data_IF_266298517641
#
_entry.id   IF_266298517641
#
_cell.length_a   1.000
_cell.length_b   1.000
_cell.length_c   1.000
_cell.angle_alpha   90.00
_cell.angle_beta   90.00
_cell.angle_gamma   90.00
#
_symmetry.space_group_name_H-M   'P 1'
#
loop_
_entity.id
_entity.type
_entity.pdbx_description
1 polymer ?
#
# COMPACT_ATOMS: atom_id res chain seq x y z
N UNK A 1 14.58 37.68 11.08
CA UNK A 1 15.42 36.21 10.35
C UNK A 1 14.64 36.02 9.61
N UNK A 2 14.85 37.22 8.36
CA UNK A 2 14.54 37.56 6.98
C UNK A 2 15.40 38.28 6.03
N UNK A 3 16.92 38.19 6.42
CA UNK A 3 17.98 38.55 5.70
C UNK A 3 18.64 37.87 5.13
N UNK A 4 18.77 36.48 6.04
CA UNK A 4 19.88 35.04 5.99
C UNK A 4 19.40 34.19 4.98
N UNK A 5 18.25 33.89 4.43
CA UNK A 5 17.81 33.35 3.82
C UNK A 5 17.88 33.55 1.80
N UNK A 6 18.01 34.85 1.77
CA UNK A 6 17.72 35.16 0.96
C UNK A 6 19.53 35.40 0.06
N UNK A 7 19.86 35.11 0.78
CA UNK A 7 21.32 35.15 0.91
C UNK A 7 22.26 33.73 0.03
N UNK A 8 21.75 32.66 0.28
CA UNK A 8 22.14 31.01 0.26
C UNK A 8 21.49 31.06 -1.72
N UNK A 9 20.66 31.67 -2.01
CA UNK A 9 20.07 31.13 -3.20
C UNK A 9 20.36 31.91 -4.45
N UNK A 10 21.31 32.92 -4.14
CA UNK A 10 21.47 33.93 -5.35
C UNK A 10 23.35 33.30 -5.73
N UNK A 11 23.99 32.61 -4.89
CA UNK A 11 25.22 32.01 -5.84
C UNK A 11 25.36 30.98 -6.14
N UNK A 12 24.08 30.17 -6.50
CA UNK A 12 23.48 29.11 -7.10
C UNK A 12 22.97 29.39 -8.93
N UNK A 13 22.87 30.93 -9.18
CA UNK A 13 22.64 31.04 -10.57
C UNK A 13 21.34 30.63 -11.19
N UNK A 14 20.25 30.85 -10.56
CA UNK A 14 18.61 30.50 -11.12
C UNK A 14 17.80 32.15 -11.16
N UNK A 15 17.38 31.56 -12.44
CA UNK A 15 16.35 32.92 -12.91
C UNK A 15 15.16 32.58 -12.11
N UNK A 16 14.37 33.78 -11.37
CA UNK A 16 13.25 33.56 -10.62
C UNK A 16 12.53 34.08 -11.49
N UNK A 17 11.65 33.07 -12.39
CA UNK A 17 10.32 33.60 -13.52
C UNK A 17 8.87 34.08 -12.43
N UNK A 18 8.53 35.09 -11.52
CA UNK A 18 7.30 35.65 -11.48
C UNK A 18 5.95 35.68 -12.18
N UNK A 19 5.51 34.47 -12.16
CA UNK A 19 3.74 34.10 -13.38
C UNK A 19 3.03 34.85 -12.16
N UNK A 20 2.71 35.92 -12.70
CA UNK A 20 1.01 36.54 -12.24
C UNK A 20 0.02 35.49 -13.16
N UNK A 21 -0.07 34.30 -12.51
CA UNK A 21 -1.82 33.82 -12.48
C UNK A 21 -2.84 32.90 -11.14
N UNK A 22 -3.64 33.95 -11.16
CA UNK A 22 -4.80 33.97 -10.22
C UNK A 22 -4.36 32.11 -9.44
N UNK A 23 -5.14 32.43 -8.36
CA UNK A 23 -4.86 31.27 -7.63
C UNK A 23 -5.46 30.03 -7.73
N UNK A 24 -5.16 28.63 -8.27
CA UNK A 24 -6.09 27.73 -8.42
C UNK A 24 -6.87 27.58 -6.78
N UNK A 25 -8.13 26.92 -6.58
CA UNK A 25 -8.99 26.77 -5.49
C UNK A 25 -8.28 25.76 -4.96
N UNK A 26 -7.99 26.13 -3.49
CA UNK A 26 -7.33 25.49 -2.45
C UNK A 26 -7.58 23.84 -2.32
N UNK A 27 -7.11 22.44 -2.16
CA UNK A 27 -8.07 21.62 -1.61
C UNK A 27 -7.38 21.62 0.09
N UNK A 28 -8.73 21.86 0.81
CA UNK A 28 -8.77 22.38 2.11
C UNK A 28 -7.94 21.47 3.13
N UNK A 29 -7.59 22.04 4.34
CA UNK A 29 -7.08 21.07 4.96
C UNK A 29 -8.23 20.54 6.20
N UNK A 30 -8.83 19.89 6.21
CA UNK A 30 -9.68 19.03 7.24
C UNK A 30 -10.02 18.97 8.24
N UNK A 31 -9.73 20.32 8.73
CA UNK A 31 -10.15 20.74 10.13
C UNK A 31 -11.94 21.11 10.43
N UNK A 32 -12.42 21.33 8.66
CA UNK A 32 -13.65 21.55 8.80
C UNK A 32 -14.93 20.35 8.47
N UNK A 33 -14.00 19.25 8.82
CA UNK A 33 -15.05 17.83 9.20
C UNK A 33 -15.79 17.83 9.52
N UNK A 34 -16.74 18.76 9.69
CA UNK A 34 -18.18 18.36 10.27
C UNK A 34 -19.08 18.91 9.31
N UNK A 35 -19.34 17.94 7.98
CA UNK A 35 -20.26 18.03 7.03
C UNK A 35 -19.81 18.53 5.41
N UNK A 36 -18.83 18.07 5.21
CA UNK A 36 -18.12 18.05 3.61
C UNK A 36 -19.57 16.58 3.58
N UNK A 37 -20.91 17.28 2.56
CA UNK A 37 -21.81 16.19 2.02
C UNK A 37 -20.96 15.39 0.85
N UNK A 38 -20.46 14.34 1.12
CA UNK A 38 -20.25 13.45 -0.04
C UNK A 38 -21.15 13.41 -0.68
N UNK A 39 -20.46 13.53 -2.24
CA UNK A 39 -21.61 13.56 -3.65
C UNK A 39 -22.15 12.04 -3.70
N UNK A 40 -23.06 11.44 -3.75
CA UNK A 40 -23.58 9.98 -4.45
C UNK A 40 -23.52 10.18 -5.67
N UNK A 41 -22.05 9.19 -6.04
CA UNK A 41 -22.12 8.97 -7.37
C UNK A 41 -21.75 6.84 -7.47
N UNK A 42 -22.15 6.43 -8.66
CA UNK A 42 -21.71 5.68 -8.92
C UNK A 42 -20.38 4.76 -8.44
N UNK A 43 -19.35 5.54 -9.07
CA UNK A 43 -18.55 5.53 -8.98
C UNK A 43 -17.84 4.99 -6.95
N UNK A 44 -18.41 6.58 -6.10
CA UNK A 44 -18.30 6.22 -4.74
C UNK A 44 -18.87 4.98 -4.10
N UNK A 45 -19.96 4.69 -4.60
CA UNK A 45 -20.50 3.45 -4.37
C UNK A 45 -19.97 2.14 -4.26
N UNK A 46 -19.17 2.53 -5.18
CA UNK A 46 -18.69 0.64 -5.94
C UNK A 46 -16.94 1.47 -4.85
N UNK A 47 -16.65 2.44 -5.11
CA UNK A 47 -15.71 2.17 -4.32
C UNK A 47 -15.76 1.71 -2.68
N UNK A 48 -16.69 2.17 -1.99
CA UNK A 48 -17.48 1.89 -0.69
C UNK A 48 -17.42 0.19 -0.38
N UNK A 49 -18.40 -0.38 -1.77
CA UNK A 49 -18.30 -1.86 -1.58
C UNK A 49 -17.20 -2.45 -1.98
N UNK A 50 -16.01 -1.99 -2.75
CA UNK A 50 -14.81 -2.52 -2.76
C UNK A 50 -14.21 -2.13 -1.30
N UNK A 51 -14.16 -1.45 -0.62
CA UNK A 51 -13.71 -1.08 0.41
C UNK A 51 -13.99 -1.95 1.70
N UNK A 52 -15.16 -1.99 1.75
CA UNK A 52 -16.08 -3.10 2.29
C UNK A 52 -15.56 -4.62 2.21
N UNK A 53 -15.39 -4.92 0.71
CA UNK A 53 -15.03 -6.27 0.68
C UNK A 53 -13.92 -7.20 1.39
N UNK A 54 -14.17 -8.34 1.75
CA UNK A 54 -15.35 -9.17 1.45
C UNK A 54 -16.63 -9.06 2.09
N UNK A 55 -17.08 -8.35 2.98
CA UNK A 55 -17.89 -8.25 3.85
C UNK A 55 -18.93 -7.30 2.92
N UNK A 56 -20.52 -8.11 3.24
CA UNK A 56 -21.63 -7.22 2.41
C UNK A 56 -21.97 -6.30 2.78
N UNK A 57 -22.42 -5.52 2.10
CA UNK A 57 -22.76 -3.61 2.60
C UNK A 57 -24.08 -3.35 1.95
N UNK A 58 -25.23 -3.15 3.42
CA UNK A 58 -26.17 -3.24 3.24
C UNK A 58 -26.83 -1.45 3.09
N UNK A 59 -27.47 -1.20 1.50
CA UNK A 59 -28.29 0.21 1.33
C UNK A 59 -28.78 1.02 2.49
N UNK A 60 -29.51 0.38 3.70
CA UNK A 60 -29.79 0.98 4.51
C UNK A 60 -28.70 2.13 5.20
N UNK A 61 -27.40 1.02 5.45
CA UNK A 61 -26.20 1.51 6.23
C UNK A 61 -25.57 2.86 5.31
N UNK A 62 -25.29 1.86 4.08
CA UNK A 62 -25.17 3.34 3.39
C UNK A 62 -25.79 4.49 3.45
N UNK A 63 -26.61 4.51 3.53
CA UNK A 63 -27.55 5.77 3.43
C UNK A 63 -27.57 6.39 4.34
N UNK A 64 -27.19 6.24 5.46
CA UNK A 64 -27.34 6.58 7.29
C UNK A 64 -26.24 7.14 7.08
N UNK A 65 -24.81 6.32 6.62
CA UNK A 65 -23.56 7.01 6.95
C UNK A 65 -23.19 8.05 6.34
N UNK A 66 -23.80 8.11 5.13
CA UNK A 66 -23.43 9.03 4.28
C UNK A 66 -24.68 10.16 3.88
N UNK A 67 -25.46 10.09 4.71
CA UNK A 67 -26.35 11.02 4.60
C UNK A 67 -27.21 10.86 3.32
N UNK A 68 -27.34 10.12 2.29
CA UNK A 68 -28.01 9.90 1.82
C UNK A 68 -29.37 9.58 1.18
N UNK A 69 -30.05 9.69 0.16
CA UNK A 69 -31.42 9.05 0.08
C UNK A 69 -31.21 7.61 -0.38
N UNK A 70 -31.81 6.65 0.70
CA UNK A 70 -31.97 5.07 0.83
C UNK A 70 -32.55 4.98 -0.74
N UNK A 71 -33.39 5.23 -1.32
CA UNK A 71 -34.11 5.22 -3.05
C UNK A 71 -33.18 5.43 -4.24
N UNK A 72 -31.91 6.44 -3.83
CA UNK A 72 -31.30 6.39 -4.96
C UNK A 72 -29.70 5.70 -4.72
N UNK A 73 -29.77 5.85 -3.24
CA UNK A 73 -28.76 4.47 -3.23
C UNK A 73 -28.83 2.95 -3.77
N UNK A 74 -30.30 3.00 -3.82
CA UNK A 74 -30.45 1.59 -3.94
C UNK A 74 -30.78 1.37 -5.82
N UNK A 75 -31.11 2.77 -6.13
CA UNK A 75 -31.00 2.65 -8.23
C UNK A 75 -29.75 2.52 -8.42
N UNK A 76 -28.59 2.82 -7.93
CA UNK A 76 -27.63 3.26 -7.82
C UNK A 76 -26.89 1.85 -8.01
N UNK A 77 -27.26 1.24 -6.65
CA UNK A 77 -26.85 -0.37 -6.68
C UNK A 77 -27.34 -1.17 -8.16
N UNK A 78 -28.30 -1.31 -8.29
CA UNK A 78 -29.19 -1.85 -9.46
C UNK A 78 -28.30 -1.46 -10.60
N UNK A 79 -27.88 -0.18 -10.74
CA UNK A 79 -26.83 0.15 -12.33
C UNK A 79 -25.64 -0.77 -12.16
N UNK A 80 -25.14 -0.78 -10.84
CA UNK A 80 -23.95 -1.51 -10.90
C UNK A 80 -23.71 -2.84 -10.80
N UNK A 81 -25.05 -3.48 -10.07
CA UNK A 81 -25.91 -4.85 -10.92
C UNK A 81 -25.89 -5.27 -12.02
N UNK A 82 -26.60 -4.80 -12.60
CA UNK A 82 -26.50 -4.44 -13.83
C UNK A 82 -25.65 -4.64 -14.94
N UNK A 83 -24.48 -3.88 -14.48
CA UNK A 83 -23.28 -3.92 -15.37
C UNK A 83 -22.45 -4.62 -14.86
N UNK A 84 -22.92 -6.12 -13.53
CA UNK A 84 -21.98 -7.07 -13.45
C UNK A 84 -20.94 -7.28 -12.21
N UNK A 85 -20.90 -5.55 -11.38
CA UNK A 85 -19.55 -5.53 -10.76
C UNK A 85 -20.17 -6.12 -9.18
N UNK A 86 -21.57 -5.84 -8.89
CA UNK A 86 -21.89 -6.43 -7.62
C UNK A 86 -22.97 -7.38 -7.97
N UNK A 87 -22.76 -8.21 -6.34
CA UNK A 87 -24.30 -8.91 -6.84
C UNK A 87 -25.18 -8.94 -5.26
N UNK A 88 -26.13 -9.34 -5.54
CA UNK A 88 -27.19 -9.64 -4.56
C UNK A 88 -27.11 -10.66 -2.91
N UNK A 89 -26.72 -10.15 -2.35
CA UNK A 89 -26.87 -11.32 -0.84
C UNK A 89 -27.83 -11.43 -0.51
N UNK A 90 -28.03 -12.10 0.77
CA UNK A 90 -29.51 -12.45 1.87
C UNK A 90 -29.22 -10.98 2.73
N UNK A 91 -30.35 -10.56 3.14
CA UNK A 91 -31.05 -9.45 3.40
C UNK A 91 -30.66 -8.14 3.18
N UNK A 92 -30.87 -8.49 1.77
CA UNK A 92 -30.34 -7.06 0.60
C UNK A 92 -29.28 -6.30 0.54
N UNK A 93 -28.52 -7.20 1.22
CA UNK A 93 -26.90 -6.38 0.87
C UNK A 93 -26.04 -7.14 -0.28
N UNK A 94 -24.88 -6.28 -0.60
CA UNK A 94 -24.62 -5.91 -1.98
C UNK A 94 -23.00 -6.66 -1.64
N UNK A 95 -21.96 -7.51 -2.72
CA UNK A 95 -21.08 -7.35 -2.31
C UNK A 95 -20.44 -7.21 -4.17
N UNK A 96 -19.13 -7.05 -3.97
CA UNK A 96 -18.04 -7.31 -5.25
C UNK A 96 -18.22 -8.49 -5.86
N UNK A 97 -18.45 -8.20 -7.59
CA UNK A 97 -18.06 -9.79 -7.64
C UNK A 97 -16.68 -9.72 -8.58
N UNK A 98 -16.42 -11.10 -8.23
CA UNK A 98 -14.84 -11.69 -8.79
C UNK A 98 -15.10 -12.82 -10.11
N UNK A 99 -14.96 -11.83 -11.06
CA UNK A 99 -14.96 -12.40 -12.40
C UNK A 99 -13.90 -13.55 -12.79
N UNK A 100 -13.23 -13.27 -12.25
CA UNK A 100 -11.53 -14.24 -12.31
C UNK A 100 -11.57 -15.67 -11.98
N UNK A 101 -11.97 -16.10 -10.52
CA UNK A 101 -12.28 -17.41 -10.14
C UNK A 101 -13.23 -18.27 -11.10
N UNK A 102 -12.76 -19.16 -11.87
CA UNK A 102 -13.33 -20.10 -12.42
C UNK A 102 -13.46 -21.40 -11.29
N UNK A 103 -13.00 -21.41 -10.23
CA UNK A 103 -13.54 -21.92 -9.02
C UNK A 103 -13.84 -20.76 -7.35
N UNK A 104 -14.69 -19.60 -7.33
CA UNK A 104 -14.84 -19.39 -6.61
C UNK A 104 -15.74 -20.66 -5.24
N UNK A 105 -15.04 -21.25 -4.45
CA UNK A 105 -15.47 -22.13 -3.11
C UNK A 105 -16.05 -21.52 -2.30
N UNK A 106 -17.50 -21.57 -1.91
CA UNK A 106 -18.13 -20.91 -0.59
C UNK A 106 -18.00 -21.83 0.05
N UNK A 107 -17.32 -21.69 1.34
CA UNK A 107 -17.43 -23.51 2.13
C UNK A 107 -17.59 -22.37 3.89
N UNK A 108 -18.51 -23.16 4.60
CA UNK A 108 -18.73 -22.95 5.78
C UNK A 108 -17.11 -23.23 6.49
N UNK A 109 -16.10 -23.98 6.42
CA UNK A 109 -15.26 -24.20 6.80
C UNK A 109 -14.40 -24.32 5.90
N UNK A 110 -12.88 -24.37 6.21
CA UNK A 110 -11.91 -24.17 4.96
C UNK A 110 -11.67 -25.77 5.38
N UNK A 111 -11.61 -26.04 3.70
CA UNK A 111 -10.82 -27.67 3.86
C UNK A 111 -10.20 -28.00 4.55
N UNK A 112 -9.53 -29.34 4.74
CA UNK A 112 -8.11 -29.66 5.53
C UNK A 112 -7.38 -29.62 4.28
N UNK A 113 -6.12 -28.91 4.02
CA UNK A 113 -5.37 -28.70 2.55
C UNK A 113 -4.23 -29.95 3.35
N UNK A 114 -4.15 -30.83 2.44
CA UNK A 114 -2.59 -31.59 2.59
C UNK A 114 -1.39 -31.15 3.13
N UNK A 115 -0.84 -31.49 3.75
CA UNK A 115 0.64 -30.79 4.44
C UNK A 115 0.91 -30.66 3.60
N UNK A 116 1.80 -31.35 2.16
CA UNK A 116 2.54 -30.67 1.20
C UNK A 116 1.82 -29.73 0.56
N UNK A 117 0.92 -29.52 0.15
CA UNK A 117 -0.12 -28.05 -0.48
C UNK A 117 -0.65 -27.21 0.42
N UNK A 118 0.04 -26.85 1.77
CA UNK A 118 -0.08 -26.29 2.50
C UNK A 118 0.74 -24.83 2.76
N UNK A 119 -0.21 -23.11 2.36
CA UNK A 119 1.27 -22.44 2.17
C UNK A 119 2.10 -22.08 2.86
N UNK A 120 3.30 -21.00 2.51
CA UNK A 120 4.82 -21.16 3.56
C UNK A 120 4.39 -19.58 3.96
N UNK A 121 3.60 -19.05 2.51
CA UNK A 121 4.11 -17.63 2.35
C UNK A 121 2.48 -17.18 2.72
N UNK A 122 1.95 -16.23 3.43
CA UNK A 122 1.19 -15.23 3.51
C UNK A 122 1.09 -13.90 3.08
N UNK A 123 0.16 -13.01 2.01
CA UNK A 123 0.00 -11.91 1.28
C UNK A 123 -1.05 -10.76 2.28
N UNK A 124 -1.03 -10.10 2.87
CA UNK A 124 -1.90 -9.43 3.84
C UNK A 124 -2.02 -8.35 2.79
N UNK A 125 -2.94 -7.73 2.19
CA UNK A 125 -3.50 -6.70 1.60
C UNK A 125 -4.48 -5.83 2.33
N UNK A 126 -4.63 -4.44 2.26
CA UNK A 126 -5.85 -3.50 2.93
C UNK A 126 -6.79 -2.94 2.14
N UNK A 127 -6.49 -2.63 0.86
CA UNK A 127 -7.26 -1.83 -0.40
C UNK A 127 -7.19 -3.49 -1.28
N UNK A 128 -8.65 -2.31 -1.94
CA UNK A 128 -9.15 -3.81 -2.97
C UNK A 128 -8.14 -4.15 -4.20
N UNK A 129 -7.81 -2.93 -4.64
CA UNK A 129 -6.55 -2.30 -6.01
C UNK A 129 -5.40 -3.11 -5.18
N UNK A 130 -4.72 -3.60 -4.37
CA UNK A 130 -3.74 -4.33 -3.56
C UNK A 130 -4.08 -5.21 -3.54
N UNK A 131 -4.97 -6.02 -3.68
CA UNK A 131 -5.73 -7.30 -3.79
C UNK A 131 -5.71 -7.89 -5.54
N UNK A 132 -6.77 -6.95 -6.08
CA UNK A 132 -6.12 -7.21 -7.57
C UNK A 132 -4.87 -7.27 -8.13
N UNK A 133 -3.87 -6.26 -7.67
CA UNK A 133 -1.98 -6.64 -7.84
C UNK A 133 -1.91 -7.77 -7.85
N UNK A 134 -1.91 -7.73 -5.95
CA UNK A 134 -1.06 -9.22 -5.47
C UNK A 134 -1.86 -10.50 -6.67
N UNK A 135 -3.28 -10.43 -6.18
CA UNK A 135 -3.96 -11.80 -6.92
C UNK A 135 -3.30 -12.11 -8.64
N UNK A 136 -2.92 -10.60 -9.42
CA UNK A 136 -2.66 -10.57 -10.78
C UNK A 136 -1.18 -11.80 -10.88
N UNK A 137 -0.12 -11.46 -9.86
CA UNK A 137 1.27 -12.32 -9.81
C UNK A 137 0.88 -13.20 -9.34
N UNK A 138 -0.06 -14.22 -9.06
CA UNK A 138 -0.30 -15.34 -8.71
C UNK A 138 -0.76 -16.23 -9.61
N UNK A 139 -0.18 -17.20 -9.78
CA UNK A 139 -0.30 -18.67 -10.76
C UNK A 139 -1.35 -19.82 -9.92
N UNK A 140 -2.32 -20.17 -10.69
CA UNK A 140 -2.84 -21.71 -10.63
C UNK A 140 -3.89 -20.90 -9.06
N UNK A 141 -4.82 -19.90 -9.00
CA UNK A 141 -5.47 -19.49 -7.76
C UNK A 141 -6.56 -20.29 -8.14
N UNK A 142 -6.98 -20.66 -6.57
CA UNK A 142 -8.72 -20.95 -6.11
C UNK A 142 -8.42 -20.19 -4.80
N UNK A 143 -9.83 -19.39 -5.16
CA UNK A 143 -10.25 -18.31 -3.87
C UNK A 143 -11.36 -18.97 -3.19
N UNK A 144 -11.24 -18.77 -1.92
CA UNK A 144 -12.31 -19.96 -0.69
C UNK A 144 -12.84 -18.47 -0.27
N UNK A 145 -14.20 -18.30 0.06
CA UNK A 145 -14.88 -17.33 0.39
C UNK A 145 -15.69 -18.29 1.24
N UNK A 146 -15.20 -17.61 2.69
CA UNK A 146 -16.30 -18.18 3.49
C UNK A 146 -17.35 -17.14 4.38
N UNK A 147 -18.23 -17.18 3.97
CA UNK A 147 -19.62 -15.97 4.41
C UNK A 147 -20.26 -16.82 5.50
N UNK A 148 -19.99 -15.67 6.59
CA UNK A 148 -20.83 -16.04 7.71
C UNK A 148 -22.41 -15.36 8.13
N UNK A 149 -23.15 -15.98 8.37
CA UNK A 149 -24.17 -15.37 8.73
C UNK A 149 -24.43 -14.41 9.50
N UNK A 150 -23.63 -14.58 10.56
CA UNK A 150 -23.11 -13.75 11.68
C UNK A 150 -21.90 -13.91 12.32
N UNK A 151 -20.92 -12.40 11.54
CA UNK A 151 -19.42 -11.78 11.92
C UNK A 151 -18.88 -11.93 10.71
N UNK A 152 -17.72 -11.98 10.95
CA UNK A 152 -16.65 -11.53 9.48
C UNK A 152 -16.84 -12.56 8.53
N UNK A 153 -16.92 -12.10 7.20
CA UNK A 153 -16.54 -12.63 5.97
C UNK A 153 -14.82 -12.84 5.66
N UNK A 154 -14.23 -13.92 5.40
CA UNK A 154 -13.17 -13.94 4.96
C UNK A 154 -12.79 -14.74 3.52
N UNK A 155 -12.23 -14.00 2.46
CA UNK A 155 -11.54 -14.63 1.49
C UNK A 155 -10.22 -14.54 1.74
N UNK A 156 -10.30 -16.42 1.11
CA UNK A 156 -8.16 -16.45 0.87
C UNK A 156 -8.10 -16.85 -0.65
N UNK A 157 -7.32 -16.10 -1.07
CA UNK A 157 -6.92 -16.81 -2.53
C UNK A 157 -5.74 -17.56 -2.50
N UNK A 158 -5.17 -18.78 -2.68
CA UNK A 158 -4.41 -19.55 -3.00
C UNK A 158 -4.27 -19.58 -4.06
N UNK A 159 -2.57 -20.08 -4.22
CA UNK A 159 -2.28 -19.52 -5.47
C UNK A 159 -0.45 -20.24 -5.54
N UNK A 160 0.46 -19.96 -6.80
CA UNK A 160 1.70 -20.10 -6.66
C UNK A 160 2.78 -19.07 -6.80
N UNK A 161 3.82 -18.78 -6.47
CA UNK A 161 4.42 -17.99 -7.08
C UNK A 161 6.08 -18.54 -7.16
N UNK A 162 6.58 -18.54 -8.36
CA UNK A 162 7.41 -19.87 -8.44
C UNK A 162 7.28 -21.06 -7.92
N UNK A 163 8.58 -21.41 -7.06
CA UNK A 163 8.16 -22.82 -6.21
C UNK A 163 7.74 -22.72 -5.23
N UNK A 164 6.78 -21.29 -4.63
CA UNK A 164 5.97 -21.24 -3.20
C UNK A 164 4.88 -20.81 -3.14
N UNK A 165 4.19 -21.50 -2.42
CA UNK A 165 2.96 -21.95 -2.03
C UNK A 165 1.96 -20.38 -1.49
N UNK A 166 1.69 -19.71 -1.86
CA UNK A 166 1.44 -18.32 -1.55
C UNK A 166 -0.51 -18.56 -0.91
N UNK A 167 -0.53 -17.92 0.25
CA UNK A 167 -2.32 -17.31 0.48
C UNK A 167 -2.11 -15.78 0.74
N UNK A 168 -3.30 -15.25 0.14
CA UNK A 168 -3.18 -13.42 -0.24
C UNK A 168 -5.00 -13.30 0.63
N UNK A 169 -4.87 -12.47 1.26
CA UNK A 169 -6.30 -11.88 1.96
C UNK A 169 -6.69 -10.53 1.20
N UNK A 170 -7.67 -9.99 1.49
CA UNK A 170 -7.60 -8.44 2.38
C UNK A 170 -8.22 -8.37 3.37
N UNK A 171 -7.85 -7.30 3.93
CA UNK A 171 -8.78 -6.71 4.85
C UNK A 171 -9.62 -6.16 4.75
N UNK A 172 -10.98 -6.64 6.02
CA UNK A 172 -12.23 -6.55 5.12
C UNK A 172 -13.00 -5.23 5.98
N UNK A 173 -12.35 -3.99 6.35
CA UNK A 173 -12.73 -3.02 6.73
C UNK A 173 -11.42 -2.33 6.79
N UNK A 174 -11.51 -0.67 5.65
CA UNK A 174 -10.98 0.09 5.75
C UNK A 174 -10.88 0.92 6.88
N UNK A 175 -9.55 1.59 7.55
CA UNK A 175 -10.24 2.89 8.51
C UNK A 175 -9.69 2.67 10.50
N UNK A 176 -10.33 3.32 10.39
CA UNK A 176 -9.30 3.54 11.83
C UNK A 176 -10.28 3.45 12.89
N UNK A 177 -11.26 3.24 13.10
CA UNK A 177 -11.81 2.76 14.05
C UNK A 177 -11.67 1.67 14.64
N UNK A 178 -12.07 1.77 16.03
CA UNK A 178 -11.78 0.24 16.52
C UNK A 178 -12.11 -1.01 16.58
N UNK A 179 -13.70 -0.68 15.46
CA UNK A 179 -14.04 -1.62 14.78
C UNK A 179 -13.66 -2.28 13.36
N UNK A 180 -12.96 -1.27 12.92
CA UNK A 180 -12.08 -1.96 11.37
C UNK A 180 -10.70 -2.39 12.23
N UNK A 181 -10.00 -1.81 13.31
CA UNK A 181 -8.79 -2.39 13.38
C UNK A 181 -8.94 -3.80 14.27
N UNK A 182 -10.33 -3.92 14.95
CA UNK A 182 -10.21 -5.09 15.39
C UNK A 182 -10.33 -6.36 14.46
N UNK A 183 -11.46 -6.11 13.81
CA UNK A 183 -11.58 -6.60 12.62
C UNK A 183 -10.63 -7.13 11.75
N UNK A 184 -9.70 -6.24 11.32
CA UNK A 184 -8.18 -6.23 10.67
C UNK A 184 -7.27 -7.09 10.82
N UNK A 185 -7.16 -6.82 12.13
CA UNK A 185 -6.46 -8.01 13.07
C UNK A 185 -7.40 -8.98 13.91
N UNK A 186 -8.14 -9.57 13.79
CA UNK A 186 -8.82 -10.94 13.92
C UNK A 186 -8.74 -11.41 12.49
N UNK A 187 -8.76 -10.78 11.31
CA UNK A 187 -8.92 -11.32 10.09
C UNK A 187 -7.41 -11.80 9.63
N UNK A 188 -6.08 -11.43 10.32
CA UNK A 188 -4.42 -11.52 10.23
C UNK A 188 -4.38 -12.81 11.18
N UNK A 189 -4.91 -12.55 12.04
CA UNK A 189 -4.64 -13.67 12.81
C UNK A 189 -5.81 -15.38 13.05
N UNK A 190 -6.84 -15.18 11.88
CA UNK A 190 -7.84 -16.30 11.08
C UNK A 190 -6.98 -16.83 10.54
N UNK A 191 -6.37 -15.86 9.39
CA UNK A 191 -4.99 -16.79 8.17
C UNK A 191 -4.34 -17.42 8.68
N UNK A 192 -3.48 -16.71 10.02
CA UNK A 192 -1.99 -17.04 10.51
C UNK A 192 -2.63 -18.64 11.48
N UNK A 193 -3.72 -18.04 12.08
CA UNK A 193 -3.71 -19.49 12.72
C UNK A 193 -4.75 -21.04 11.97
N UNK A 194 -5.31 -20.40 10.54
CA UNK A 194 -5.97 -21.42 9.36
C UNK A 194 -4.45 -22.39 9.00
N UNK A 195 -3.77 -21.06 8.23
CA UNK A 195 -2.16 -21.79 7.66
C UNK A 195 -1.37 -22.00 8.64
N UNK A 196 -1.07 -22.56 9.66
CA UNK A 196 -0.45 -22.77 10.45
C UNK A 196 1.52 -22.88 9.56
N UNK A 197 1.23 -23.59 9.12
CA UNK A 197 2.47 -23.74 8.12
C UNK A 197 3.20 -21.88 7.11
N UNK A 198 2.28 -21.03 7.59
CA UNK A 198 2.63 -19.88 6.87
C UNK A 198 4.10 -19.31 7.73
N UNK A 199 5.40 -18.89 7.12
CA UNK A 199 6.46 -19.01 8.13
C UNK A 199 6.77 -17.52 7.98
N UNK A 200 6.50 -16.79 6.63
CA UNK A 200 6.81 -15.96 6.10
C UNK A 200 5.62 -14.90 5.89
N UNK A 201 5.45 -13.54 6.06
CA UNK A 201 4.51 -12.39 5.90
C UNK A 201 4.26 -11.81 5.39
N UNK A 202 4.48 -11.08 3.90
CA UNK A 202 4.13 -9.86 2.98
C UNK A 202 3.20 -8.89 3.96
N UNK A 203 3.36 -7.89 4.35
CA UNK A 203 2.23 -6.85 4.28
C UNK A 203 2.62 -5.91 3.04
N UNK A 204 1.47 -5.91 1.86
CA UNK A 204 1.46 -5.40 0.86
C UNK A 204 0.59 -4.04 0.22
N UNK A 205 0.71 -3.04 0.34
CA UNK A 205 -0.05 -1.94 -0.70
C UNK A 205 0.68 -1.14 -0.92
N UNK A 206 -0.46 0.27 -0.84
CA UNK A 206 0.00 1.59 -0.83
C UNK A 206 0.73 2.12 0.25
N UNK A 207 0.93 3.46 0.13
CA UNK A 207 1.97 4.31 1.29
C UNK A 207 1.49 5.53 0.70
N UNK A 208 2.27 6.68 1.78
CA UNK A 208 2.21 8.24 1.48
C UNK A 208 3.92 8.30 1.53
N UNK A 209 4.60 8.72 0.29
CA UNK A 209 5.85 8.51 -0.01
C UNK A 209 6.75 10.00 1.01
N UNK A 210 7.65 10.21 1.53
CA UNK A 210 8.53 11.26 2.08
C UNK A 210 9.51 11.75 1.22
N UNK A 211 9.27 12.73 0.60
CA UNK A 211 10.06 13.07 -0.31
C UNK A 211 11.27 13.68 0.26
N UNK A 212 12.69 13.79 0.32
CA UNK A 212 13.67 14.08 0.09
C UNK A 212 14.15 15.25 -0.69
N UNK A 213 14.13 16.69 -0.59
CA UNK A 213 13.72 18.00 -2.13
C UNK A 213 15.24 17.94 -2.23
N UNK A 214 16.32 17.81 -1.81
CA UNK A 214 17.45 17.52 -2.13
C UNK A 214 18.50 16.75 -2.73
N UNK A 215 18.01 15.83 -2.02
CA UNK A 215 18.94 14.50 -2.01
C UNK A 215 17.89 13.41 -2.89
N UNK A 216 18.54 13.50 -4.39
CA UNK A 216 17.94 12.52 -5.51
C UNK A 216 17.99 10.99 -4.90
N UNK A 217 18.76 10.05 -4.00
CA UNK A 217 18.72 9.19 -3.33
C UNK A 217 18.15 8.78 -2.62
N UNK A 218 17.81 9.95 -1.82
CA UNK A 218 16.55 9.38 -0.64
C UNK A 218 15.05 10.05 -1.16
N UNK A 219 15.23 10.33 -2.55
CA UNK A 219 14.22 11.17 -2.78
C UNK A 219 12.96 10.41 -3.61
N UNK A 220 11.93 9.63 -2.39
CA UNK A 220 11.04 9.09 -3.14
C UNK A 220 9.93 9.94 -3.38
N UNK A 221 9.46 8.86 -5.04
CA UNK A 221 8.43 9.43 -6.08
C UNK A 221 7.34 8.79 -6.13
N UNK A 222 6.05 9.10 -6.75
CA UNK A 222 5.19 8.67 -7.29
C UNK A 222 5.16 7.17 -8.08
N UNK A 223 4.54 6.30 -7.99
CA UNK A 223 4.88 4.72 -8.70
C UNK A 223 6.51 3.97 -8.02
N UNK A 224 7.43 5.01 -7.30
CA UNK A 224 8.12 4.25 -6.51
C UNK A 224 7.76 3.35 -5.30
N UNK A 225 8.75 2.23 -4.88
CA UNK A 225 8.21 1.22 -3.84
C UNK A 225 9.23 1.60 -2.57
N UNK A 226 8.79 1.56 -1.51
CA UNK A 226 9.52 1.45 -0.13
C UNK A 226 9.76 0.19 0.22
N UNK A 227 10.36 -0.25 0.41
CA UNK A 227 10.23 -1.81 1.44
C UNK A 227 11.20 -1.40 2.85
N UNK A 228 10.36 -1.87 3.68
CA UNK A 228 10.51 -2.06 5.43
C UNK A 228 12.03 -2.57 5.48
N UNK A 229 13.27 -2.12 5.43
CA UNK A 229 14.44 -2.59 5.48
C UNK A 229 15.16 -1.36 6.78
N UNK A 230 16.39 -2.01 7.48
CA UNK A 230 17.35 -1.23 7.74
C UNK A 230 18.20 -0.19 7.19
N UNK A 231 17.81 1.17 7.39
CA UNK A 231 18.72 2.30 6.54
C UNK A 231 20.20 1.58 6.27
N UNK A 232 20.61 1.34 5.36
CA UNK A 232 22.13 1.09 4.85
C UNK A 232 22.91 2.34 5.00
N UNK A 233 23.51 2.83 6.16
CA UNK A 233 24.41 3.72 5.85
C UNK A 233 25.89 3.39 5.88
N UNK A 234 25.70 4.12 4.13
CA UNK A 234 26.82 3.74 3.61
C UNK A 234 28.38 4.56 3.55
N UNK A 235 28.22 5.17 4.82
CA UNK A 235 28.70 5.74 5.82
C UNK A 235 29.48 5.29 7.06
N UNK A 236 28.62 4.86 7.13
CA UNK A 236 29.55 3.33 8.25
C UNK A 236 30.40 2.02 7.69
N UNK A 237 30.12 1.58 6.51
CA UNK A 237 31.00 1.24 5.63
C UNK A 237 32.40 1.42 5.23
N UNK A 238 32.51 2.95 5.23
CA UNK A 238 33.80 3.31 4.90
C UNK A 238 34.68 3.83 5.95
N UNK A 239 33.93 3.71 7.28
CA UNK A 239 34.97 3.69 8.57
C UNK A 239 35.28 2.52 9.29
N UNK A 240 34.89 1.49 8.17
CA UNK A 240 35.45 0.89 9.03
C UNK A 240 35.22 -0.36 10.67
N UNK A 241 33.94 0.42 11.14
CA UNK A 241 32.78 0.02 11.97
C UNK A 241 31.70 -0.48 10.89
N UNK A 242 31.85 -1.96 11.41
CA UNK A 242 30.79 -2.50 11.31
C UNK A 242 29.59 -1.88 11.42
N UNK A 243 28.78 -1.19 10.97
CA UNK A 243 27.23 -0.39 11.51
C UNK A 243 26.39 -1.33 11.17
N UNK A 244 26.03 -1.61 12.30
CA UNK A 244 25.06 -3.02 12.75
C UNK A 244 23.61 -1.95 11.87
N UNK A 245 22.88 -3.05 11.55
CA UNK A 245 21.24 -2.36 10.68
C UNK A 245 20.75 -1.66 11.70
N UNK A 246 20.61 -0.85 11.50
CA UNK A 246 20.10 0.14 12.22
C UNK A 246 18.42 -0.57 12.59
N UNK A 247 18.31 -1.01 13.84
CA UNK A 247 16.67 -1.31 14.08
C UNK A 247 16.73 -0.84 15.46
N UNK A 248 14.93 -0.43 15.30
CA UNK A 248 14.00 -0.97 14.27
C UNK A 248 13.66 -0.18 13.50
N UNK A 249 12.92 -0.27 12.37
CA UNK A 249 12.58 0.25 11.03
C UNK A 249 11.18 0.26 10.75
N UNK A 250 10.58 -0.38 11.51
CA UNK A 250 8.79 -0.29 11.27
C UNK A 250 8.00 0.23 12.44
N UNK A 251 7.85 1.66 12.55
CA UNK A 251 7.06 2.25 12.87
C UNK A 251 5.72 2.50 13.46
N UNK A 252 5.12 2.36 14.57
CA UNK A 252 3.44 2.68 14.77
C UNK A 252 3.39 3.61 16.04
N UNK A 253 2.65 4.95 14.97
CA UNK A 253 2.10 5.82 16.07
C UNK A 253 1.15 5.65 16.78
N UNK A 254 0.51 6.30 18.01
CA UNK A 254 -0.66 5.80 18.61
C UNK A 254 -0.80 6.60 19.46
N UNK A 255 -1.31 7.59 19.25
CA UNK A 255 -2.07 8.26 20.49
C UNK A 255 -2.49 8.15 21.22
N UNK A 256 -1.97 7.39 22.34
CA UNK A 256 -2.60 6.90 23.48
C UNK A 256 -1.71 8.05 24.22
N UNK A 257 -2.44 8.43 25.62
CA UNK A 257 -2.34 9.58 26.69
C UNK A 257 -0.74 10.10 27.07
N UNK A 258 0.01 9.17 26.63
CA UNK A 258 1.66 9.27 26.31
C UNK A 258 2.38 9.69 24.91
N UNK A 259 1.61 9.26 23.66
CA UNK A 259 2.49 9.34 22.83
C UNK A 259 3.43 8.15 22.08
N UNK A 260 3.33 7.11 22.99
CA UNK A 260 3.56 5.30 22.93
C UNK A 260 4.19 5.15 20.98
N UNK A 261 5.03 5.16 20.77
CA UNK A 261 5.92 4.66 19.54
C UNK A 261 5.88 2.98 19.54
N UNK A 262 5.48 2.49 19.34
CA UNK A 262 5.61 0.80 19.22
C UNK A 262 6.77 0.80 17.45
N UNK A 263 7.89 -0.42 17.91
CA UNK A 263 8.84 -0.31 17.33
C UNK A 263 8.43 -1.89 16.71
N UNK A 264 9.37 -1.89 15.54
CA UNK A 264 8.95 -3.38 14.83
C UNK A 264 10.19 -3.79 13.92
N UNK A 265 10.41 -4.65 14.29
CA UNK A 265 11.46 -5.56 12.83
C UNK A 265 11.15 -6.99 13.13
N UNK A 266 11.46 -7.42 12.47
CA UNK A 266 11.76 -8.90 12.04
C UNK A 266 12.69 -10.06 12.59
N UNK A 267 12.92 -10.65 13.09
CA UNK A 267 14.01 -11.63 14.21
C UNK A 267 14.73 -11.99 12.81
N UNK A 268 14.10 -12.92 11.95
CA UNK A 268 14.75 -12.79 10.61
C UNK A 268 14.56 -12.11 9.49
N UNK A 269 16.16 -11.23 9.14
CA UNK A 269 16.25 -10.60 8.17
C UNK A 269 16.35 -11.69 6.55
N UNK A 270 16.03 -12.49 6.33
CA UNK A 270 16.08 -12.99 4.73
C UNK A 270 15.60 -12.22 3.86
N UNK A 271 14.36 -12.05 4.21
CA UNK A 271 13.65 -11.32 3.09
C UNK A 271 14.32 -9.75 3.00
N UNK A 272 14.62 -9.39 3.54
CA UNK A 272 15.52 -7.76 3.54
C UNK A 272 16.40 -8.27 2.84
N UNK A 273 17.34 -9.08 3.25
CA UNK A 273 18.80 -9.56 2.97
C UNK A 273 18.40 -9.45 1.43
N UNK A 274 17.24 -10.26 0.85
CA UNK A 274 16.99 -10.38 -0.41
C UNK A 274 16.80 -9.16 -1.43
N UNK A 275 15.20 -8.25 -0.95
CA UNK A 275 15.29 -6.89 -0.64
C UNK A 275 16.55 -6.31 -1.13
N UNK A 276 17.48 -6.39 -0.14
CA UNK A 276 18.91 -5.56 -0.34
C UNK A 276 19.76 -5.72 -1.75
N UNK A 277 19.89 -6.99 -1.99
CA UNK A 277 20.90 -8.20 -3.02
C UNK A 277 19.76 -7.69 -4.39
N UNK A 278 18.48 -7.32 -4.56
CA UNK A 278 17.64 -6.70 -5.68
C UNK A 278 17.90 -5.36 -5.63
N UNK A 279 17.94 -4.66 -4.45
CA UNK A 279 18.39 -2.77 -5.06
C UNK A 279 19.67 -3.19 -5.38
N UNK A 280 20.29 -4.10 -5.27
CA UNK A 280 22.29 -3.92 -5.51
C UNK A 280 22.45 -4.17 -7.00
N UNK A 281 21.86 -4.99 -7.38
CA UNK A 281 21.50 -5.43 -8.89
C UNK A 281 20.79 -5.12 -9.85
N UNK A 282 20.18 -3.80 -9.46
CA UNK A 282 19.53 -3.09 -10.00
C UNK A 282 19.53 -2.76 -11.33
N UNK A 283 21.08 -2.12 -11.18
CA UNK A 283 22.01 -1.46 -12.75
C UNK A 283 21.95 -2.66 -13.75
N UNK A 284 22.10 -4.09 -13.47
CA UNK A 284 21.88 -5.09 -13.93
C UNK A 284 20.68 -5.93 -14.27
N UNK A 285 20.00 -5.91 -13.72
CA UNK A 285 18.70 -6.90 -13.62
C UNK A 285 17.59 -6.14 -12.80
N UNK A 286 16.10 -6.01 -13.69
CA UNK A 286 15.17 -5.63 -12.70
C UNK A 286 14.04 -6.20 -12.98
N UNK A 287 13.80 -7.87 -12.01
CA UNK A 287 12.79 -8.58 -12.37
C UNK A 287 11.71 -8.06 -12.51
N UNK A 288 11.25 -6.90 -11.31
CA UNK A 288 10.07 -6.45 -10.93
C UNK A 288 9.79 -5.61 -12.49
N UNK A 289 10.64 -5.63 -13.16
CA UNK A 289 9.52 -4.73 -14.02
C UNK A 289 9.09 -5.56 -15.51
N UNK A 290 9.90 -6.76 -15.30
CA UNK A 290 8.94 -7.98 -16.34
C UNK A 290 7.66 -8.53 -15.27
N UNK A 291 7.90 -8.39 -14.46
CA UNK A 291 6.60 -8.89 -13.86
C UNK A 291 5.60 -7.81 -13.70
N UNK A 292 5.58 -6.48 -13.75
CA UNK A 292 4.86 -5.48 -13.85
C UNK A 292 4.35 -5.68 -14.78
N UNK A 293 4.95 -5.99 -16.27
CA UNK A 293 4.51 -5.84 -17.65
C UNK A 293 3.60 -7.09 -17.78
N UNK A 294 4.05 -8.04 -17.27
CA UNK A 294 2.93 -9.12 -16.99
C UNK A 294 1.85 -9.36 -16.69
N UNK A 295 1.95 -8.39 -14.88
CA UNK A 295 0.86 -8.34 -14.28
C UNK A 295 -0.25 -6.89 -15.57
N UNK A 296 0.53 -6.36 -15.59
CA UNK A 296 -0.48 -5.50 -16.49
C UNK A 296 -0.87 -6.08 -17.93
N UNK A 297 -0.71 -6.48 -18.35
CA UNK A 297 -1.41 -7.21 -19.27
C UNK A 297 -2.57 -8.11 -18.72
N UNK A 298 -2.08 -9.05 -17.87
CA UNK A 298 -3.03 -9.88 -16.92
C UNK A 298 -4.60 -8.99 -16.77
N UNK A 299 -4.12 -7.83 -15.94
CA UNK A 299 -5.35 -7.11 -15.84
C UNK A 299 -5.97 -6.63 -16.62
N UNK A 300 -4.81 -5.81 -17.93
CA UNK A 300 -5.46 -5.27 -18.82
C UNK A 300 -6.86 -5.99 -20.13
N UNK A 301 -6.89 -7.14 -19.75
CA UNK A 301 -7.49 -7.95 -20.26
C UNK A 301 -8.77 -8.71 -19.13
N UNK A 302 -8.78 -8.68 -18.34
CA UNK A 302 -9.82 -8.62 -17.48
C UNK A 302 -10.75 -7.80 -16.36
N UNK A 303 -9.47 -6.66 -16.34
CA UNK A 303 -10.52 -5.60 -15.01
C UNK A 303 -10.36 -4.21 -15.83
N UNK A 304 -11.64 -3.75 -15.26
CA UNK A 304 -11.85 -2.41 -15.73
C UNK A 304 -10.62 -0.90 -15.11
N UNK A 305 -10.23 -1.49 -14.00
CA UNK A 305 -9.07 -0.67 -13.06
C UNK A 305 -8.23 -0.43 -13.86
N UNK A 306 -8.05 0.71 -14.65
CA UNK A 306 -6.75 1.40 -15.19
C UNK A 306 -5.40 0.91 -14.03
N UNK A 307 -4.17 -0.37 -14.39
CA UNK A 307 -3.28 -0.40 -13.86
C UNK A 307 -1.97 0.35 -14.37
N UNK A 308 -2.34 1.31 -15.53
CA UNK A 308 -1.02 1.47 -16.14
C UNK A 308 -0.89 3.01 -15.62
N UNK A 309 0.97 3.07 -15.56
CA UNK A 309 1.80 4.59 -14.74
C UNK A 309 0.72 5.42 -15.00
N UNK A 310 0.69 6.10 -14.43
CA UNK A 310 -0.02 7.78 -15.14
C UNK A 310 0.90 8.46 -15.48
N UNK A 311 0.06 9.81 -16.48
CA UNK A 311 0.97 10.53 -17.45
C UNK A 311 2.54 11.12 -15.92
N UNK A 312 3.97 11.18 -16.67
CA UNK A 312 4.91 11.88 -15.46
C UNK A 312 4.20 13.42 -14.37
N UNK A 313 3.48 13.86 -15.44
CA UNK A 313 2.94 15.45 -14.92
C UNK A 313 2.29 15.21 -14.02
N UNK A 314 1.86 14.39 -13.78
CA UNK A 314 0.69 13.74 -12.36
C UNK A 314 1.44 14.02 -11.02
N UNK A 315 2.77 13.61 -11.13
CA UNK A 315 3.42 13.47 -10.31
C UNK A 315 3.97 14.91 -9.68
N UNK A 316 3.01 15.53 -8.75
CA UNK A 316 3.39 17.03 -8.60
C UNK A 316 3.99 16.88 -6.67
N UNK A 317 5.08 17.36 -6.62
CA UNK A 317 5.57 17.61 -5.34
C UNK A 317 5.23 18.99 -4.77
N UNK A 318 4.87 19.17 -3.32
CA UNK A 318 4.68 20.33 -2.82
C UNK A 318 5.13 20.10 -1.41
N UNK A 319 5.56 21.56 -1.18
CA UNK A 319 6.51 21.81 -0.07
C UNK A 319 5.65 23.00 0.66
N UNK A 320 5.58 22.51 1.77
CA UNK A 320 5.08 23.54 2.74
C UNK A 320 6.19 24.78 3.28
N UNK A 321 5.40 26.04 3.27
CA UNK A 321 6.42 27.22 3.60
C UNK A 321 6.06 28.02 4.84
N UNK A 322 4.89 27.60 5.27
CA UNK A 322 4.70 28.05 6.42
C UNK A 322 3.25 28.58 6.32
N UNK A 323 2.08 28.58 7.60
CA UNK A 323 0.92 29.38 7.50
C UNK A 323 0.01 28.86 6.13
N UNK A 324 -0.08 27.41 6.44
CA UNK A 324 -0.73 26.51 5.06
C UNK A 324 -0.70 26.76 3.79
N UNK A 325 0.46 27.83 3.69
CA UNK A 325 0.55 27.87 1.68
C UNK A 325 1.83 26.48 1.39
N UNK A 326 1.47 26.24 0.55
CA UNK A 326 2.47 25.19 -0.32
C UNK A 326 2.79 25.77 -1.87
N UNK A 327 4.06 25.12 -1.78
CA UNK A 327 4.60 25.68 -3.08
C UNK A 327 4.70 24.08 -4.04
N UNK A 328 4.67 24.27 -5.21
CA UNK A 328 5.04 23.48 -6.13
C UNK A 328 6.50 23.22 -6.18
N UNK A 329 7.12 22.10 -6.26
CA UNK A 329 8.69 22.22 -6.16
C UNK A 329 9.06 21.07 -6.82
N UNK A 330 9.81 21.25 -8.15
CA UNK A 330 10.57 20.49 -8.93
C UNK A 330 11.40 18.97 -8.15
N UNK A 331 11.11 17.53 -8.59
CA UNK A 331 11.79 16.87 -8.11
C UNK A 331 13.65 17.25 -7.81
N UNK A 332 13.82 16.54 -7.72
CA UNK A 332 15.47 16.79 -7.19
C UNK A 332 16.16 15.66 -8.73
N UNK A 333 16.81 16.11 -9.38
CA UNK A 333 17.58 15.58 -10.96
C UNK A 333 18.80 14.63 -9.97
N UNK A 334 18.58 13.60 -10.64
CA UNK A 334 19.53 12.38 -10.54
C UNK A 334 20.66 12.63 -11.20
N UNK A 335 22.05 12.00 -10.53
CA UNK A 335 23.31 11.79 -12.23
C UNK A 335 22.54 11.58 -13.76
N UNK A 336 23.23 11.83 -14.50
CA UNK A 336 22.66 11.87 -15.78
C UNK A 336 22.32 10.14 -16.11
N UNK A 337 21.61 9.89 -16.72
CA UNK A 337 21.01 8.67 -16.44
C UNK A 337 20.82 7.50 -15.03
N UNK A 338 20.37 8.08 -14.15
CA UNK A 338 19.83 7.54 -13.14
C UNK A 338 18.40 7.72 -12.97
N UNK A 339 17.79 8.41 -13.78
CA UNK A 339 16.11 7.90 -13.56
C UNK A 339 16.24 6.73 -14.54
N UNK A 340 15.80 5.60 -14.01
CA UNK A 340 15.64 4.33 -14.74
C UNK A 340 14.65 4.23 -16.12
N UNK A 341 14.89 3.88 -17.14
CA UNK A 341 13.85 4.24 -18.21
C UNK A 341 13.89 2.84 -18.55
N UNK A 342 12.49 2.52 -18.95
CA UNK A 342 12.72 0.79 -19.65
C UNK A 342 12.62 1.05 -21.41
N UNK A 343 12.65 -0.20 -21.84
CA UNK A 343 13.15 -0.13 -23.44
C UNK A 343 12.29 0.45 -24.00
N UNK A 344 11.25 1.72 -23.59
CA UNK A 344 10.76 2.53 -24.36
C UNK A 344 10.89 4.12 -24.05
N UNK A 345 11.87 4.31 -23.30
CA UNK A 345 12.31 5.65 -22.85
C UNK A 345 11.12 6.15 -21.88
N UNK A 346 10.23 5.36 -20.65
CA UNK A 346 9.13 5.47 -19.69
C UNK A 346 9.96 4.89 -18.63
N UNK A 347 9.86 6.06 -17.60
CA UNK A 347 10.29 6.28 -16.40
C UNK A 347 9.52 4.74 -15.60
N UNK A 348 10.82 4.38 -15.01
CA UNK A 348 10.50 2.81 -13.97
C UNK A 348 10.52 2.91 -12.36
N UNK A 349 9.55 1.70 -11.68
CA UNK A 349 9.77 2.24 -10.52
C UNK A 349 11.04 1.83 -9.78
N UNK A 350 11.66 2.85 -9.04
CA UNK A 350 12.33 2.71 -8.10
C UNK A 350 12.46 1.68 -7.09
N UNK A 351 13.12 0.98 -6.29
CA UNK A 351 13.27 0.28 -5.15
C UNK A 351 14.10 1.25 -4.33
N UNK A 352 13.18 1.44 -2.98
CA UNK A 352 13.81 2.22 -1.97
C UNK A 352 13.89 0.95 -0.53
N UNK A 353 15.21 1.41 -0.46
CA UNK A 353 15.04 0.72 1.41
C UNK A 353 15.09 1.30 2.60
N UNK A 354 14.06 0.98 3.43
CA UNK A 354 14.05 2.35 4.69
C UNK A 354 13.06 2.33 5.57
N UNK A 355 12.61 2.94 5.92
CA UNK A 355 11.92 2.71 7.59
C UNK A 355 10.48 3.31 7.02
N UNK A 356 9.78 2.64 7.31
CA UNK A 356 7.97 3.07 6.94
C UNK A 356 7.30 2.85 8.42
N UNK A 357 6.72 4.13 8.81
CA UNK A 357 5.47 4.75 9.80
C UNK A 357 4.27 4.06 9.17
N UNK A 358 3.57 4.32 10.60
CA UNK A 358 2.27 4.12 10.17
C UNK A 358 1.41 4.43 11.32
N UNK A 359 0.31 5.18 10.99
CA UNK A 359 -0.85 5.29 12.05
C UNK A 359 -1.34 6.36 11.23
N UNK A 360 -3.24 7.02 11.87
CA UNK A 360 -3.93 8.18 11.37
C UNK A 360 -3.45 9.28 12.02
N UNK A 361 -3.19 9.17 13.02
CA UNK A 361 -2.81 10.64 13.88
C UNK A 361 -1.49 11.42 13.30
N UNK A 362 -0.91 10.29 12.99
CA UNK A 362 0.67 10.65 11.94
C UNK A 362 0.35 11.11 10.58
N UNK A 363 -0.43 10.61 10.08
CA UNK A 363 -0.86 10.97 8.52
C UNK A 363 -1.71 12.26 8.56
N UNK A 364 -2.63 12.28 9.50
CA UNK A 364 -3.26 13.73 9.33
C UNK A 364 -2.58 15.05 9.85
N UNK A 365 -1.57 14.87 10.36
CA UNK A 365 -0.91 16.14 10.70
C UNK A 365 0.27 16.00 9.76
N UNK A 366 0.79 17.23 9.29
CA UNK A 366 1.39 17.32 8.26
C UNK A 366 2.80 17.78 9.00
N UNK A 367 2.53 18.42 10.13
CA UNK A 367 3.98 18.91 10.97
C UNK A 367 3.91 17.50 12.11
N UNK A 368 3.53 16.37 12.40
CA UNK A 368 3.79 15.16 13.03
C UNK A 368 4.59 14.22 11.88
N UNK A 369 3.97 14.32 10.55
CA UNK A 369 4.26 13.54 9.60
C UNK A 369 6.09 14.05 9.56
N UNK A 370 6.20 15.20 9.32
CA UNK A 370 7.52 15.91 9.30
C UNK A 370 8.34 15.50 10.07
N UNK A 371 8.05 15.84 11.84
CA UNK A 371 8.76 16.08 12.51
C UNK A 371 9.40 14.14 13.11
N UNK A 372 8.04 13.59 12.54
CA UNK A 372 8.12 11.85 12.42
C UNK A 372 9.28 11.25 11.75
N UNK A 373 9.41 11.82 10.38
CA UNK A 373 9.82 11.41 9.50
C UNK A 373 11.30 11.80 9.35
N UNK A 374 11.73 12.92 10.61
CA UNK A 374 12.48 13.56 10.45
C UNK A 374 13.46 12.34 11.90
N UNK A 375 12.31 12.39 12.83
CA UNK A 375 13.38 11.55 13.98
C UNK A 375 13.53 10.07 13.68
N UNK A 376 12.49 9.40 12.61
CA UNK A 376 12.78 7.65 12.28
C UNK A 376 13.71 7.91 11.32
N UNK A 377 14.01 8.66 10.38
CA UNK A 377 14.53 8.45 8.84
C UNK A 377 13.34 8.46 7.72
N UNK A 378 12.06 8.26 8.11
CA UNK A 378 11.11 7.59 7.27
C UNK A 378 11.26 7.71 5.59
N UNK A 379 11.04 6.85 5.03
CA UNK A 379 10.68 7.09 3.85
C UNK A 379 8.98 6.89 3.14
N UNK A 380 8.35 6.52 3.67
CA UNK A 380 6.86 6.38 3.69
C UNK A 380 6.09 6.45 4.97
N UNK A 381 4.93 6.35 4.64
CA UNK A 381 3.81 6.45 5.88
C UNK A 381 2.53 6.17 5.49
N UNK A 382 1.90 5.03 6.20
CA UNK A 382 0.62 4.06 6.00
C UNK A 382 -0.64 4.44 7.20
N UNK A 383 -1.46 4.45 6.96
CA UNK A 383 -2.34 3.99 7.45
C UNK A 383 -2.74 2.39 8.46
N UNK A 384 -2.98 1.87 8.24
CA UNK A 384 -3.29 0.38 8.00
C UNK A 384 -2.39 -0.95 7.98
N UNK A 385 -1.27 -0.38 8.13
CA UNK A 385 -0.17 -1.70 8.42
C UNK A 385 0.00 -2.18 10.19
N UNK A 386 -0.45 -0.99 11.11
CA UNK A 386 -0.50 -1.58 12.26
C UNK A 386 -1.22 -2.90 12.54
N UNK A 387 -2.17 -2.81 12.11
CA UNK A 387 -2.74 -3.76 12.52
C UNK A 387 -2.69 -5.02 12.45
N UNK A 388 -2.27 -5.32 11.12
CA UNK A 388 -1.49 -6.65 10.33
C UNK A 388 -0.59 -6.99 11.14
N UNK A 389 0.79 -5.89 11.23
CA UNK A 389 1.66 -6.01 11.90
C UNK A 389 1.67 -6.23 13.26
N UNK A 390 1.08 -5.88 14.19
CA UNK A 390 0.26 -6.70 15.80
C UNK A 390 -0.13 -7.90 15.24
N UNK A 391 -0.85 -7.90 14.83
CA UNK A 391 -1.28 -9.54 14.58
C UNK A 391 -0.05 -10.83 14.30
N UNK A 392 0.40 -9.88 13.40
CA UNK A 392 1.79 -10.65 12.66
C UNK A 392 3.07 -11.12 13.76
N UNK A 393 3.30 -9.99 14.67
CA UNK A 393 4.27 -10.11 15.85
C UNK A 393 3.30 -10.92 16.83
N UNK A 394 2.36 -10.73 17.59
CA UNK A 394 1.30 -11.02 18.15
C UNK A 394 1.47 -12.67 17.86
N UNK A 395 1.46 -12.91 17.19
CA UNK A 395 1.26 -14.53 16.36
C UNK A 395 2.88 -15.56 16.42
N UNK A 396 3.58 -14.88 16.81
CA UNK A 396 5.10 -14.72 16.46
C UNK A 396 5.45 -15.22 15.94
N UNK A 397 5.66 -14.57 14.53
CA UNK A 397 5.44 -14.25 12.90
C UNK A 397 6.84 -13.40 13.17
N UNK A 398 8.14 -14.52 12.96
CA UNK A 398 9.34 -14.05 13.22
C UNK A 398 10.08 -13.32 11.78
N UNK A 399 9.46 -13.55 10.50
CA UNK A 399 9.66 -13.49 9.55
C UNK A 399 8.89 -12.48 8.57
N UNK A 400 8.84 -11.42 8.47
CA UNK A 400 8.03 -10.44 7.72
C UNK A 400 8.34 -9.36 7.11
N UNK A 401 7.66 -8.82 6.37
CA UNK A 401 8.78 -7.72 5.38
C UNK A 401 6.94 -7.04 4.57
N UNK A 402 7.09 -5.38 4.83
CA UNK A 402 5.95 -4.35 4.41
C UNK A 402 6.95 -3.94 2.80
N UNK A 403 6.35 -4.13 1.96
CA UNK A 403 5.93 -3.57 0.39
C UNK A 403 5.34 -2.65 0.32
N UNK A 404 5.73 -1.45 0.24
CA UNK A 404 4.76 -0.07 -0.27
C UNK A 404 5.19 0.10 -1.45
N UNK A 405 3.73 0.47 -2.22
CA UNK A 405 3.93 1.56 -3.53
C UNK A 405 3.72 2.87 -3.29
N UNK A 406 4.45 3.75 -3.75
CA UNK A 406 3.74 5.32 -3.34
C UNK A 406 3.19 5.50 -4.51
N UNK A 407 2.13 6.01 -3.57
CA UNK A 407 0.40 6.47 -4.54
C UNK A 407 0.15 8.16 -4.29
N UNK A 408 0.81 9.09 -3.10
CA UNK A 408 0.91 9.85 -2.81
C UNK A 408 1.94 10.84 -1.53
N UNK A 409 1.90 11.09 -1.41
CA UNK A 409 2.93 11.89 -0.52
C UNK A 409 2.08 12.59 0.95
N UNK A 410 1.30 11.54 1.11
CA UNK A 410 0.46 11.70 2.25
C UNK A 410 0.32 10.50 3.27
N UNK A 411 -0.64 9.26 2.36
CA UNK A 411 -1.48 8.13 3.54
C UNK A 411 -1.17 7.04 2.30
N UNK A 412 -1.46 7.14 1.27
CA UNK A 412 -1.33 6.47 0.26
C UNK A 412 -2.52 6.13 -0.22
N UNK A 413 -3.91 6.67 0.25
CA UNK A 413 -5.37 6.68 -0.37
C UNK A 413 -5.87 7.96 -0.87
N UNK A 414 -5.03 9.13 -0.82
CA UNK A 414 -5.61 10.30 -1.17
C UNK A 414 -5.34 10.96 -2.89
N UNK A 415 -4.51 9.49 -3.38
CA UNK A 415 -4.58 10.10 -4.75
C UNK A 415 -4.83 8.81 -5.73
N UNK A 416 -5.74 8.91 -5.64
CA UNK A 416 -6.84 7.51 -6.36
C UNK A 416 -5.94 7.16 -7.84
N UNK A 417 -5.12 8.51 -8.80
CA UNK A 417 -5.02 7.65 -9.72
C UNK A 417 -3.73 7.19 -10.10
N UNK A 418 -2.89 7.10 -9.04
CA UNK A 418 -1.51 6.53 -8.52
C UNK A 418 -2.07 5.26 -7.83
N UNK A 419 -2.66 5.06 -7.19
CA UNK A 419 -2.95 3.91 -6.46
C UNK A 419 -2.72 2.68 -7.00
N UNK A 420 -3.08 2.40 -8.35
CA UNK A 420 -3.50 1.00 -9.10
C UNK A 420 -2.24 0.68 -9.73
N UNK A 421 -1.13 2.09 -10.27
CA UNK A 421 -0.41 1.52 -10.53
C UNK A 421 0.91 1.46 -9.38
N UNK A 422 0.76 1.93 -8.29
CA UNK A 422 1.58 1.85 -6.92
C UNK A 422 1.60 0.66 -6.36
N UNK A 423 0.36 -0.45 -5.77
CA UNK A 423 -0.20 -1.70 -6.11
C UNK A 423 -0.05 -2.28 -6.66
N UNK A 424 0.52 -2.44 -7.96
CA UNK A 424 0.66 -2.89 -9.16
C UNK A 424 2.29 -3.45 -8.90
N UNK A 425 3.05 -1.78 -8.75
CA UNK A 425 4.41 -1.78 -8.63
C UNK A 425 5.18 -2.82 -7.41
N UNK A 426 4.34 -2.46 -6.48
CA UNK A 426 4.39 -2.57 -5.17
C UNK A 426 4.34 -4.93 -4.85
N UNK A 427 3.39 -5.27 -5.71
CA UNK A 427 3.00 -6.69 -5.96
C UNK A 427 4.20 -7.78 -6.75
N UNK A 428 4.63 -6.50 -7.68
CA UNK A 428 5.62 -6.84 -8.79
C UNK A 428 7.27 -6.83 -8.13
N UNK A 429 7.87 -6.17 -7.06
CA UNK A 429 8.62 -6.12 -6.28
C UNK A 429 8.13 -7.57 -5.46
N UNK A 430 7.55 -7.80 -4.49
CA UNK A 430 6.99 -8.93 -3.93
C UNK A 430 7.21 -9.99 -4.50
N UNK A 431 6.87 -10.39 -5.75
CA UNK A 431 7.02 -11.58 -7.06
C UNK A 431 8.13 -11.99 -7.26
N UNK A 432 9.23 -10.58 -6.89
CA UNK A 432 10.49 -10.97 -7.24
C UNK A 432 11.37 -10.96 -5.76
N UNK A 433 10.92 -10.80 -4.39
CA UNK A 433 11.36 -11.43 -3.93
C UNK A 433 11.23 -12.78 -3.19
N UNK A 434 9.59 -13.13 -3.34
CA UNK A 434 9.62 -14.86 -3.55
C UNK A 434 10.50 -15.38 -4.53
N UNK A 435 10.53 -14.95 -5.80
CA UNK A 435 11.29 -15.89 -6.41
C UNK A 435 12.88 -15.83 -6.82
N UNK A 436 13.05 -15.23 -5.88
CA UNK A 436 14.56 -15.38 -5.44
C UNK A 436 14.47 -15.72 -3.72
N UNK A 437 13.68 -16.33 -3.26
CA UNK A 437 14.21 -17.39 -1.91
C UNK A 437 14.26 -18.38 -2.27
N UNK A 438 14.62 -19.32 -1.49
CA UNK A 438 15.13 -20.60 -1.61
C UNK A 438 13.85 -21.23 -1.94
N UNK A 439 13.83 -22.33 -3.30
CA UNK A 439 12.71 -23.24 -2.72
C UNK A 439 12.25 -24.13 -0.86
N UNK A 440 11.15 -23.81 -1.16
CA UNK A 440 10.97 -24.72 0.29
C UNK A 440 11.49 -26.13 0.54
N UNK A 441 11.87 -26.38 1.84
CA UNK A 441 12.87 -27.55 1.97
C UNK A 441 11.21 -29.10 2.09
N UNK A 442 10.45 -28.87 1.80
CA UNK A 442 8.76 -29.60 1.62
C UNK A 442 8.49 -30.11 0.67
N UNK A 443 8.93 -30.12 -0.48
CA UNK A 443 8.61 -30.52 -1.61
C UNK A 443 8.05 -32.48 -1.71
#
# INVERSE_FOLDING_TARGET
MFIFTTLILARAGYEIYLFKDEPPASPVSSEDSQFEVVPLTPEKILEIIEQAYPNPVNPEDLARDYGWSEEEVFKVLIALKERGLIKSMEYNSFTRIHHEDKEIKVVKQMPTIASNKQPTIAIVTAQYCEKLAVDAMLENKETFVRYTTVGESNVYTLGNIGAHRIVTTKLPTIGSTREATTASGNTTTRLLGTFQKVDYVFIVGCAGGIPHYTDYRKHVRLGDVVISTAPVDRNSLTNGLNGQPQKPYCYVFSNNEDGEVKKYYPLNACLQEIAQSLQEHADCRKPWELYLDDGLADLKEKIENDFSRPAPNTDKLYMNIGNRDVIEVAHPVGPEGSDSVDAQGKITSRIHLGPIGSGRDLVKSDTRRIEFAREYGLLATDVEMNTALDSVVGNCRDSFIIVKGISDYKDGQSNKKWQNYASLAAASVVKSIICAMDAPNNV
#
